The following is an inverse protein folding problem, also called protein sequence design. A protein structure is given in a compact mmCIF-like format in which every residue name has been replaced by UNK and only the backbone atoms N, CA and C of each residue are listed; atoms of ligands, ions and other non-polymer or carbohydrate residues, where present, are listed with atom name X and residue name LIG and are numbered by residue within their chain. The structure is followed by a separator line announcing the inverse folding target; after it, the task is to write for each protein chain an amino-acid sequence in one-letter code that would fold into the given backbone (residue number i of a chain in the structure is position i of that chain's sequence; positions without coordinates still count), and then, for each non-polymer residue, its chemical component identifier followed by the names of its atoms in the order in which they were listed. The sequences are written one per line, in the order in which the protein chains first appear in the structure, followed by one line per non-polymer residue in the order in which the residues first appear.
data_IF_529737121318
#
_entry.id   IF_529737121318
#
_cell.length_a   1.000
_cell.length_b   1.000
_cell.length_c   1.000
_cell.angle_alpha   90.00
_cell.angle_beta   90.00
_cell.angle_gamma   90.00
#
_symmetry.space_group_name_H-M   'P 1'
#
loop_
_entity.id
_entity.type
_entity.pdbx_description
1 polymer ?
#
# COMPACT_ATOMS: atom_id res chain seq x y z
N UNK A 1 -2.34 11.85 -19.17
CA UNK A 1 -3.18 10.96 -18.25
C UNK A 1 -2.53 11.61 -16.96
N UNK A 2 -1.46 10.95 -16.37
CA UNK A 2 -1.44 11.56 -14.70
C UNK A 2 -1.40 12.42 -14.53
N UNK A 3 -0.97 13.13 -15.17
CA UNK A 3 -0.75 14.84 -15.16
C UNK A 3 -2.32 15.28 -14.79
N UNK A 4 -2.89 15.34 -15.72
CA UNK A 4 -4.47 15.61 -15.58
C UNK A 4 -5.25 14.71 -14.69
N UNK A 5 -5.19 13.75 -13.80
CA UNK A 5 -5.62 13.13 -12.77
C UNK A 5 -5.40 14.36 -11.37
N UNK A 6 -3.73 14.61 -11.48
CA UNK A 6 -2.98 15.46 -10.62
C UNK A 6 -3.93 17.10 -10.78
N UNK A 7 -3.81 17.77 -12.22
CA UNK A 7 -4.71 19.12 -12.48
C UNK A 7 -6.28 19.72 -12.94
N UNK A 8 -6.80 18.14 -13.74
CA UNK A 8 -7.99 18.45 -14.13
C UNK A 8 -8.72 17.59 -13.17
N UNK A 9 -9.46 18.58 -11.84
CA UNK A 9 -9.94 17.60 -10.83
C UNK A 9 -11.84 16.93 -11.47
N UNK A 10 -12.09 18.14 -12.76
CA UNK A 10 -13.42 17.75 -13.42
C UNK A 10 -13.56 16.31 -13.80
N UNK A 11 -12.08 15.69 -14.68
CA UNK A 11 -12.39 14.64 -15.30
C UNK A 11 -11.53 14.00 -14.70
N UNK A 12 -10.80 13.73 -13.72
CA UNK A 12 -10.31 12.89 -12.95
C UNK A 12 -10.91 11.30 -12.61
N UNK A 13 -12.03 11.38 -12.68
CA UNK A 13 -12.54 10.06 -12.44
C UNK A 13 -12.41 9.27 -13.99
N UNK A 14 -13.09 10.23 -14.80
CA UNK A 14 -12.47 9.49 -16.45
C UNK A 14 -11.18 9.40 -16.61
N UNK A 15 -10.00 9.85 -16.20
CA UNK A 15 -8.99 10.12 -16.23
C UNK A 15 -8.24 8.84 -15.49
N UNK A 16 -8.99 8.19 -14.07
CA UNK A 16 -8.23 7.75 -13.36
C UNK A 16 -8.56 5.72 -13.56
N UNK A 17 -9.73 6.27 -14.59
CA UNK A 17 -10.25 4.53 -15.46
C UNK A 17 -9.32 4.52 -16.68
N UNK A 18 -8.14 5.17 -17.05
CA UNK A 18 -7.54 4.95 -18.37
C UNK A 18 -5.54 4.64 -17.23
N UNK A 19 -5.75 4.91 -16.42
CA UNK A 19 -4.91 4.51 -15.57
C UNK A 19 -4.76 2.95 -15.81
N UNK A 20 -3.33 2.67 -16.28
CA UNK A 20 -2.97 1.21 -16.03
C UNK A 20 -1.30 1.37 -15.22
N UNK A 21 -1.25 -0.01 -14.36
CA UNK A 21 0.09 -0.51 -14.08
C UNK A 21 0.56 -1.79 -13.77
N UNK A 22 1.98 -2.05 -13.26
CA UNK A 22 1.92 -3.07 -12.75
C UNK A 22 1.86 -3.68 -11.39
N UNK A 23 1.47 -5.13 -11.27
CA UNK A 23 1.30 -5.62 -10.17
C UNK A 23 2.42 -6.69 -9.89
N UNK A 24 2.39 -7.23 -8.63
CA UNK A 24 3.49 -8.59 -8.68
C UNK A 24 2.74 -9.74 -9.29
N UNK A 25 1.51 -9.73 -9.87
CA UNK A 25 0.55 -10.89 -10.56
C UNK A 25 0.56 -10.42 -11.72
N UNK A 26 0.85 -9.21 -12.37
CA UNK A 26 0.52 -8.77 -13.97
C UNK A 26 1.45 -9.38 -14.71
N UNK A 27 2.98 -9.89 -14.40
CA UNK A 27 3.90 -10.22 -15.26
C UNK A 27 4.40 -9.00 -15.99
N UNK A 28 4.28 -9.39 -17.17
CA UNK A 28 5.28 -7.90 -17.56
C UNK A 28 3.94 -7.14 -18.94
N UNK A 29 2.56 -7.93 -18.77
CA UNK A 29 1.82 -6.33 -18.73
C UNK A 29 1.28 -6.03 -17.51
N UNK A 30 0.55 -4.18 -18.06
CA UNK A 30 0.10 -3.40 -16.73
C UNK A 30 -1.84 -3.82 -16.73
N UNK A 31 -2.26 -3.63 -15.66
CA UNK A 31 -3.30 -3.39 -15.13
C UNK A 31 -4.29 -2.85 -15.16
N UNK A 32 -5.54 -2.44 -14.99
CA UNK A 32 -6.36 -1.12 -14.73
C UNK A 32 -6.42 -1.38 -13.41
N UNK A 33 -6.79 0.23 -12.81
CA UNK A 33 -7.57 -0.06 -11.68
C UNK A 33 -8.53 -1.05 -11.05
N UNK A 34 -9.37 -0.58 -12.36
CA UNK A 34 -10.56 -1.57 -11.92
C UNK A 34 -11.00 -3.25 -12.13
N UNK A 35 -9.53 -3.88 -12.80
CA UNK A 35 -9.15 -5.28 -12.80
C UNK A 35 -8.61 -5.41 -11.63
N UNK A 36 -7.68 -4.75 -11.22
CA UNK A 36 -7.48 -4.48 -9.38
C UNK A 36 -8.59 -4.96 -8.93
N UNK A 37 -9.73 -3.85 -8.61
CA UNK A 37 -10.73 -3.99 -8.07
C UNK A 37 -11.58 -5.34 -7.87
N UNK A 38 -11.22 -6.19 -9.37
CA UNK A 38 -12.25 -7.13 -9.49
C UNK A 38 -11.55 -8.18 -8.57
N UNK A 39 -10.34 -7.64 -8.43
CA UNK A 39 -9.36 -9.00 -7.29
C UNK A 39 -9.06 -9.07 -6.57
N UNK A 40 -9.51 -7.93 -6.05
CA UNK A 40 -9.86 -7.51 -3.96
C UNK A 40 -10.69 -8.41 -3.51
N UNK A 41 -9.70 -8.85 -1.77
CA UNK A 41 -10.38 -9.62 -1.29
C UNK A 41 -11.64 -8.71 -0.84
N UNK A 42 -12.79 -10.11 0.07
CA UNK A 42 -13.80 -9.46 0.40
C UNK A 42 -13.86 -8.53 0.96
N UNK A 43 -12.71 -8.67 2.59
CA UNK A 43 -12.43 -7.86 3.39
C UNK A 43 -11.44 -6.63 3.41
N UNK A 44 -11.13 -6.74 1.99
CA UNK A 44 -9.97 -5.64 1.60
C UNK A 44 -10.73 -4.08 1.34
N UNK A 45 -10.29 -3.49 2.02
CA UNK A 45 -10.46 -2.08 2.11
C UNK A 45 -9.77 -1.17 0.94
N UNK A 46 -8.12 -1.05 0.74
CA UNK A 46 -7.44 -0.24 0.01
C UNK A 46 -6.82 -0.82 -1.22
N UNK A 47 -7.10 0.09 -2.19
CA UNK A 47 -5.72 -0.15 -3.47
C UNK A 47 -4.43 0.00 -2.47
N UNK A 48 -3.49 -1.23 -2.42
CA UNK A 48 -2.28 -1.06 -1.72
C UNK A 48 -0.92 -0.58 -2.88
N UNK A 49 -0.68 0.75 -2.88
CA UNK A 49 0.89 0.74 -3.74
C UNK A 49 1.68 0.96 -3.06
N UNK A 50 2.95 1.06 -3.88
CA UNK A 50 4.19 1.13 -3.88
C UNK A 50 5.01 1.72 -4.54
N UNK A 51 6.15 2.44 -4.21
CA UNK A 51 7.44 2.99 -5.29
C UNK A 51 8.24 2.59 -5.78
N UNK A 52 8.61 1.08 -5.44
CA UNK A 52 9.44 0.08 -5.64
C UNK A 52 8.60 -0.07 -7.30
N UNK A 53 9.95 -0.32 -7.98
CA UNK A 53 10.21 -1.30 -8.80
C UNK A 53 9.44 -2.92 -8.87
N UNK A 54 9.36 -3.70 -10.08
CA UNK A 54 9.24 -5.13 -9.60
C UNK A 54 9.68 -6.32 -8.92
N UNK A 55 11.44 -5.91 -9.38
CA UNK A 55 12.57 -6.69 -8.91
C UNK A 55 12.89 -5.82 -6.93
N UNK A 56 12.59 -4.14 -7.00
CA UNK A 56 13.03 -4.46 -5.38
C UNK A 56 11.77 -4.57 -4.39
N UNK A 57 10.27 -4.72 -4.91
CA UNK A 57 9.14 -5.18 -4.63
C UNK A 57 9.36 -6.35 -3.91
N UNK A 58 10.01 -7.25 -5.24
CA UNK A 58 10.08 -8.71 -5.00
C UNK A 58 10.60 -9.22 -3.75
N UNK A 59 11.95 -8.36 -3.31
CA UNK A 59 12.93 -8.78 -2.46
C UNK A 59 12.01 -7.41 -1.18
N UNK A 60 11.59 -6.88 -0.76
CA UNK A 60 11.00 -5.89 0.00
C UNK A 60 10.10 -5.89 1.07
N UNK A 61 10.94 -6.29 2.36
CA UNK A 61 9.77 -6.62 3.55
C UNK A 61 8.82 -6.01 3.51
N UNK A 62 8.25 -4.67 3.42
CA UNK A 62 7.10 -3.99 3.43
C UNK A 62 5.84 -4.49 2.35
N UNK A 63 6.07 -5.16 1.45
CA UNK A 63 5.09 -6.50 0.73
C UNK A 63 4.88 -7.87 0.88
N UNK A 64 5.87 -8.62 1.90
CA UNK A 64 6.22 -9.94 2.19
C UNK A 64 4.93 -10.08 2.72
N UNK A 65 4.34 -9.52 3.60
CA UNK A 65 2.76 -9.74 4.30
C UNK A 65 1.81 -9.54 3.54
N UNK A 66 1.78 -8.83 2.72
CA UNK A 66 0.47 -8.90 1.50
C UNK A 66 1.01 -9.86 0.49
N UNK A 67 1.31 -9.96 0.13
CA UNK A 67 2.15 -11.09 -0.86
C UNK A 67 1.30 -12.60 -0.21
N UNK A 68 2.25 -13.15 1.05
CA UNK A 68 1.90 -14.10 1.72
C UNK A 68 0.11 -14.46 1.89
N UNK A 69 -0.21 -13.14 1.68
CA UNK A 69 -2.01 -13.22 1.96
C UNK A 69 -3.25 -12.73 0.87
N UNK A 70 -1.94 -13.14 -0.34
CA UNK A 70 -2.39 -12.79 -1.60
C UNK A 70 -3.18 -11.36 -1.74
N UNK A 71 -2.60 -10.39 -1.33
CA UNK A 71 -2.96 -9.00 -1.63
C UNK A 71 -2.31 -8.25 -2.92
N UNK A 72 -2.75 -8.20 -3.47
CA UNK A 72 -2.51 -7.63 -4.48
C UNK A 72 -1.66 -5.97 -4.26
N UNK A 73 -0.30 -5.40 -4.83
CA UNK A 73 -0.01 -4.20 -4.92
C UNK A 73 0.73 -3.65 -6.25
N UNK A 74 0.44 -2.37 -6.37
CA UNK A 74 0.30 -2.02 -7.49
C UNK A 74 1.86 -0.84 -7.43
N UNK A 75 2.50 -1.21 -8.59
CA UNK A 75 3.97 -0.24 -8.46
C UNK A 75 3.73 0.61 -9.15
N UNK A 76 4.03 1.75 -8.89
CA UNK A 76 4.74 3.20 -9.36
C UNK A 76 5.93 3.06 -9.51
N UNK A 77 6.26 2.97 -10.67
CA UNK A 77 7.84 3.39 -10.99
C UNK A 77 7.79 4.28 -12.22
N UNK A 78 6.83 5.23 -12.06
CA UNK A 78 6.73 6.70 -12.57
C UNK A 78 7.52 7.76 -12.10
N UNK A 79 8.09 8.46 -11.59
CA UNK A 79 8.35 10.13 -10.87
C UNK A 79 6.92 10.18 -11.23
N UNK A 80 6.37 10.13 -11.96
CA UNK A 80 4.98 11.23 -12.31
C UNK A 80 3.77 10.84 -11.12
N UNK A 81 4.08 9.30 -10.73
CA UNK A 81 2.98 8.62 -9.87
C UNK A 81 2.90 9.34 -9.18
N UNK A 82 4.18 9.26 -7.78
CA UNK A 82 3.77 9.99 -6.79
C UNK A 82 2.92 11.35 -6.71
N UNK A 83 2.98 12.72 -7.99
CA UNK A 83 2.23 13.18 -8.12
C UNK A 83 0.70 12.79 -8.56
N UNK A 84 0.78 12.26 -9.22
CA UNK A 84 -1.17 11.79 -9.54
C UNK A 84 -1.58 10.88 -8.42
N UNK A 85 -1.14 9.81 -7.37
CA UNK A 85 -1.37 9.48 -6.47
C UNK A 85 -1.59 10.43 -5.24
N UNK A 86 -1.14 11.50 -5.49
CA UNK A 86 -1.02 12.67 -4.35
C UNK A 86 -2.71 12.96 -4.41
N UNK A 87 -3.07 13.07 -5.53
CA UNK A 87 -4.65 13.52 -6.30
C UNK A 87 -5.78 12.46 -6.30
N UNK A 88 -5.03 11.14 -6.82
CA UNK A 88 -6.09 9.83 -6.47
C UNK A 88 -6.18 9.48 -5.44
N UNK A 89 -7.10 10.01 -4.46
CA UNK A 89 -7.32 9.65 -3.48
C UNK A 89 -7.96 8.32 -2.94
N UNK A 90 -8.82 8.22 -4.25
CA UNK A 90 -9.91 6.86 -4.03
C UNK A 90 -10.26 6.52 -5.63
N UNK A 91 -10.34 4.99 -6.04
CA UNK A 91 -10.83 4.55 -7.37
C UNK A 91 -11.55 3.87 -6.50
N UNK A 92 -12.90 3.53 -7.10
CA UNK A 92 -14.33 3.36 -6.53
C UNK A 92 -14.81 3.15 -5.48
N UNK A 93 -14.26 4.16 -4.50
CA UNK A 93 -14.81 4.51 -3.01
C UNK A 93 -13.57 3.25 -2.31
N UNK A 94 -12.52 2.91 -2.51
CA UNK A 94 -11.80 2.61 -2.12
C UNK A 94 -10.31 3.36 -2.08
N UNK A 95 -9.91 3.72 -0.89
CA UNK A 95 -8.52 4.75 -0.77
C UNK A 95 -7.35 4.18 -0.77
N UNK A 96 -6.08 4.80 -1.98
CA UNK A 96 -5.01 4.29 -2.36
C UNK A 96 -4.12 4.73 -0.97
N UNK A 97 -3.38 3.28 -0.70
CA UNK A 97 -2.58 3.56 0.54
C UNK A 97 -1.30 2.79 0.55
N UNK A 98 -0.09 3.65 0.43
CA UNK A 98 1.19 2.90 0.53
C UNK A 98 1.97 2.44 1.71
N UNK A 99 1.79 1.02 1.14
CA UNK A 99 2.51 0.52 1.87
C UNK A 99 3.87 0.36 2.41
N UNK A 100 4.68 1.54 2.25
CA UNK A 100 5.76 1.35 3.29
C UNK A 100 5.46 2.76 4.54
N UNK A 101 4.09 3.43 4.25
CA UNK A 101 3.77 4.05 5.02
C UNK A 101 3.16 3.91 6.39
N UNK A 102 3.69 4.28 7.48
CA UNK A 102 2.93 4.25 9.19
C UNK A 102 1.22 3.54 9.28
N UNK A 103 1.04 2.91 9.37
CA UNK A 103 -0.83 2.69 9.44
C UNK A 103 -1.43 2.21 8.62
N UNK A 104 -0.60 0.87 7.55
CA UNK A 104 -1.40 -0.11 7.01
C UNK A 104 -2.36 -1.08 8.04
N UNK A 105 -3.54 -1.11 7.39
CA UNK A 105 -4.68 -1.65 7.59
C UNK A 105 -4.56 -2.59 6.72
N UNK A 106 -4.34 -3.90 7.43
CA UNK A 106 -4.65 -5.33 6.38
C UNK A 106 -6.50 -5.72 6.83
N UNK A 107 -6.77 -6.52 5.82
CA UNK A 107 -7.91 -7.07 5.72
C UNK A 107 -7.71 -8.13 6.61
N UNK A 108 -7.72 -8.43 8.06
CA UNK A 108 -7.35 -8.97 8.99
C UNK A 108 -9.02 -9.43 9.60
N UNK A 109 -8.49 -10.85 10.13
CA UNK A 109 -9.67 -11.71 11.01
C UNK A 109 -9.54 -11.30 12.88
N UNK A 110 -10.70 -11.14 13.18
CA UNK A 110 -10.88 -10.81 14.87
C UNK A 110 -9.71 -11.77 15.41
N UNK A 111 -9.52 -12.81 15.39
CA UNK A 111 -8.21 -13.53 16.05
C UNK A 111 -7.23 -12.92 15.12
N UNK A 112 -6.56 -12.62 14.16
CA UNK A 112 -5.21 -12.51 14.11
C UNK A 112 -4.94 -11.12 14.42
N UNK A 113 -6.04 -10.04 14.75
CA UNK A 113 -6.19 -8.89 15.39
C UNK A 113 -5.50 -8.85 16.79
N UNK A 114 -6.46 -9.49 17.33
CA UNK A 114 -6.36 -10.19 18.83
C UNK A 114 -4.76 -10.77 18.96
N UNK A 115 -3.97 -11.62 18.46
CA UNK A 115 -2.59 -12.26 17.89
C UNK A 115 -2.16 -10.73 18.13
N UNK A 116 -2.36 -9.56 17.06
CA UNK A 116 -1.60 -8.51 17.05
C UNK A 116 -1.38 -8.07 18.38
N UNK A 117 -2.22 -7.81 19.10
CA UNK A 117 -2.63 -6.94 20.09
C UNK A 117 -2.01 -7.50 21.03
N UNK A 118 -1.97 -8.80 21.80
CA UNK A 118 -1.21 -9.65 22.40
C UNK A 118 0.44 -9.40 22.37
N UNK A 119 1.09 -9.85 20.80
CA UNK A 119 2.25 -9.38 20.27
C UNK A 119 2.57 -7.96 20.54
N UNK A 120 1.99 -6.49 20.26
CA UNK A 120 1.75 -5.03 20.62
C UNK A 120 2.24 -5.46 22.56
N UNK A 121 1.55 -6.16 23.25
CA UNK A 121 1.45 -5.92 24.49
C UNK A 121 3.01 -6.42 24.75
N UNK A 122 3.28 -7.50 24.29
CA UNK A 122 4.55 -8.85 24.50
C UNK A 122 5.38 -8.21 24.18
N UNK A 123 5.86 -7.06 23.35
CA UNK A 123 6.91 -6.72 22.89
C UNK A 123 7.30 -5.20 23.41
N UNK A 124 6.09 -4.61 23.93
CA UNK A 124 5.62 -3.01 24.18
C UNK A 124 7.48 -2.76 24.99
N UNK A 125 7.98 -3.53 25.76
CA UNK A 125 8.90 -3.46 26.92
C UNK A 125 10.32 -3.19 26.01
N UNK A 126 10.48 -4.23 24.83
CA UNK A 126 11.23 -3.81 23.54
C UNK A 126 11.39 -2.75 23.28
N UNK A 127 10.62 -2.57 22.37
CA UNK A 127 10.08 -1.56 21.62
C UNK A 127 10.65 -0.12 22.46
N UNK A 128 10.26 -0.25 23.38
CA UNK A 128 10.77 1.21 24.62
C UNK A 128 12.09 1.31 24.21
N UNK A 129 12.87 0.04 24.66
CA UNK A 129 14.29 0.43 24.74
C UNK A 129 15.12 0.15 23.44
N UNK A 130 14.71 -0.38 22.50
CA UNK A 130 14.88 0.38 21.08
C UNK A 130 15.04 1.68 20.85
N UNK A 131 13.90 2.13 21.23
CA UNK A 131 13.40 3.79 20.74
C UNK A 131 14.59 4.28 21.95
N UNK A 132 14.49 3.78 23.00
CA UNK A 132 16.00 4.70 23.81
C UNK A 132 16.97 4.42 22.99
N UNK A 133 17.43 3.37 22.76
CA UNK A 133 18.55 3.24 22.41
C UNK A 133 19.12 4.09 21.15
N UNK A 134 17.99 3.80 20.11
CA UNK A 134 18.08 4.85 18.78
C UNK A 134 18.02 6.33 18.79
N UNK A 135 17.67 7.25 19.80
CA UNK A 135 17.48 7.94 20.01
C UNK A 135 16.81 8.86 19.10
N UNK A 136 17.44 10.01 18.80
CA UNK A 136 16.87 10.99 17.52
C UNK A 136 16.63 10.39 16.49
N UNK A 137 17.19 9.25 16.08
CA UNK A 137 17.40 8.50 14.56
C UNK A 137 15.90 8.37 13.96
N UNK A 138 15.32 7.48 14.92
CA UNK A 138 14.17 7.21 14.78
C UNK A 138 12.63 8.22 15.74
N UNK A 139 11.69 8.11 15.17
CA UNK A 139 10.66 8.76 15.49
C UNK A 139 9.99 7.83 16.93
N UNK A 140 9.41 6.40 16.25
CA UNK A 140 9.06 5.59 17.21
C UNK A 140 9.40 4.37 16.57
N UNK A 141 9.11 3.36 17.50
CA UNK A 141 9.71 1.95 17.29
C UNK A 141 8.19 1.01 17.64
N UNK A 142 7.82 -0.32 16.51
CA UNK A 142 6.34 -0.72 16.37
C UNK A 142 6.72 -1.60 16.55
N UNK A 143 5.61 -2.51 16.73
CA UNK A 143 5.37 -4.01 16.77
C UNK A 143 4.99 -4.58 14.81
#
# INVERSE_FOLDING_TARGET
IKLGIHEDSQNRKKLSELLQYYTPASGDEMVSLKDYCTKMKENQKHIFITGETKDQAAKSAFVEHLRKHGLEVIHLIELIDEYCVQQLKAFEGKTLVSVPKEGLELPEGEEEKKKQEEKMTKFENLCKIMKDALEKKVEKVVV
#
